data_IF_461872676426
#
_entry.id   IF_461872676426
#
_cell.length_a   1.000
_cell.length_b   1.000
_cell.length_c   1.000
_cell.angle_alpha   90.00
_cell.angle_beta   90.00
_cell.angle_gamma   90.00
#
_symmetry.space_group_name_H-M   'P 1'
#
loop_
_entity.id
_entity.type
_entity.pdbx_description
1 polymer ?
#
# COMPACT_ATOMS: atom_id res chain seq x y z
N UNK A 1 19.84 4.28 9.24
CA UNK A 1 18.14 4.19 8.04
C UNK A 1 17.54 3.67 8.66
N UNK A 2 16.27 4.83 9.28
CA UNK A 2 14.80 4.40 9.68
C UNK A 2 13.47 4.46 8.74
N UNK A 3 12.85 3.95 9.34
CA UNK A 3 11.86 3.83 7.91
C UNK A 3 10.59 4.06 9.14
N UNK A 4 9.57 5.00 8.75
CA UNK A 4 8.05 5.21 9.27
C UNK A 4 6.62 4.18 8.76
N UNK A 5 5.90 3.74 8.87
CA UNK A 5 5.14 3.24 7.73
C UNK A 5 3.87 3.16 8.45
N UNK A 6 3.20 4.25 7.22
CA UNK A 6 1.28 4.13 7.72
C UNK A 6 0.51 3.50 7.12
N UNK A 7 0.01 1.67 7.50
CA UNK A 7 -0.52 1.28 6.77
C UNK A 7 -2.27 1.50 7.26
N UNK A 8 -2.81 1.47 5.86
CA UNK A 8 -4.10 1.50 5.89
C UNK A 8 -5.41 0.83 5.26
N UNK A 9 -6.02 -0.03 5.45
CA UNK A 9 -6.91 -0.52 4.99
C UNK A 9 -8.57 -0.21 4.90
N UNK A 10 -8.85 -0.58 4.04
CA UNK A 10 -10.59 -0.50 3.49
C UNK A 10 -11.02 -1.31 3.08
N UNK A 11 -12.33 -1.76 3.58
CA UNK A 11 -13.42 -3.10 2.97
C UNK A 11 -13.90 -2.32 1.59
N UNK A 12 -13.89 -3.43 0.65
CA UNK A 12 -14.62 -3.44 0.20
C UNK A 12 -15.37 -4.06 -0.72
N UNK A 13 -17.14 -4.04 -1.30
CA UNK A 13 -17.75 -4.86 -1.48
C UNK A 13 -16.96 -5.63 -2.93
N UNK A 14 -17.07 -7.08 -3.25
CA UNK A 14 -16.78 -7.25 -4.46
C UNK A 14 -18.52 -7.64 -5.02
N UNK A 15 -18.67 -8.03 -6.26
CA UNK A 15 -19.80 -8.37 -6.81
C UNK A 15 -20.77 -9.51 -6.92
N UNK A 16 -19.99 -10.23 -5.33
CA UNK A 16 -20.73 -11.08 -5.17
C UNK A 16 -21.47 -11.19 -3.45
N UNK A 17 -20.80 -10.12 -2.96
CA UNK A 17 -21.47 -9.76 -1.65
C UNK A 17 -20.50 -10.52 -0.78
N UNK A 18 -19.70 -10.68 -1.09
CA UNK A 18 -18.06 -10.68 -0.19
C UNK A 18 -17.60 -9.30 0.23
N UNK A 19 -16.84 -9.17 1.86
CA UNK A 19 -16.21 -8.07 1.88
C UNK A 19 -14.35 -8.53 1.75
N UNK A 20 -14.08 -7.62 0.82
CA UNK A 20 -12.70 -7.91 0.77
C UNK A 20 -11.71 -6.81 1.76
N UNK A 21 -10.98 -6.63 1.88
CA UNK A 21 -10.02 -5.78 2.17
C UNK A 21 -9.08 -5.73 1.20
N UNK A 22 -8.73 -3.86 1.06
CA UNK A 22 -7.63 -3.37 0.47
C UNK A 22 -6.75 -2.60 1.10
N UNK A 23 -5.76 -2.28 0.80
CA UNK A 23 -4.53 -1.89 1.62
C UNK A 23 -3.62 -0.99 0.80
N UNK A 24 -3.19 0.15 1.69
CA UNK A 24 -2.44 1.16 1.06
C UNK A 24 -1.32 1.57 1.92
N UNK A 25 0.39 1.69 1.94
CA UNK A 25 1.13 2.13 2.55
C UNK A 25 1.54 3.19 1.82
N UNK A 26 2.00 4.33 3.53
CA UNK A 26 2.84 5.01 2.94
C UNK A 26 4.31 4.75 3.91
N UNK A 27 5.42 4.91 3.92
CA UNK A 27 6.70 4.45 3.60
C UNK A 27 7.64 5.73 3.77
N UNK A 28 8.06 6.22 4.72
CA UNK A 28 8.89 7.41 5.33
C UNK A 28 10.09 7.25 5.30
N UNK A 29 10.94 7.41 4.77
CA UNK A 29 12.60 7.18 4.97
C UNK A 29 12.76 8.63 6.26
N UNK A 30 13.73 8.63 7.11
CA UNK A 30 14.39 9.13 7.77
C UNK A 30 15.60 9.41 7.76
N UNK A 31 16.34 10.39 7.15
CA UNK A 31 17.72 9.97 6.93
C UNK A 31 17.72 11.65 8.06
N UNK A 32 19.19 11.00 8.57
CA UNK A 32 19.58 11.83 9.50
C UNK A 32 20.21 13.32 8.84
N UNK A 33 20.48 13.11 7.98
CA UNK A 33 21.05 14.41 7.00
C UNK A 33 19.79 15.42 6.57
N UNK A 34 18.62 14.98 6.44
CA UNK A 34 17.20 15.37 6.37
C UNK A 34 17.03 15.32 4.81
N UNK A 35 17.60 14.53 4.13
CA UNK A 35 17.45 13.75 2.70
C UNK A 35 16.18 12.74 2.22
N UNK A 36 15.59 12.43 3.69
CA UNK A 36 14.33 11.23 3.37
C UNK A 36 13.65 11.75 2.41
N UNK A 37 12.95 10.35 1.73
CA UNK A 37 11.99 10.38 0.83
C UNK A 37 10.68 9.71 1.04
N UNK A 38 9.56 10.09 0.52
CA UNK A 38 8.63 8.95 0.62
C UNK A 38 7.93 8.47 -0.42
N UNK A 39 7.76 6.93 -0.64
CA UNK A 39 7.11 6.45 -1.25
C UNK A 39 5.87 5.69 -0.63
N UNK A 40 5.12 5.87 -1.82
CA UNK A 40 3.82 4.64 -1.13
C UNK A 40 3.54 3.48 -2.42
N UNK A 41 2.68 2.66 -1.76
CA UNK A 41 1.91 1.72 -2.80
C UNK A 41 0.69 1.11 -2.27
N UNK A 42 -0.04 0.57 -2.76
CA UNK A 42 -1.44 -0.02 -3.04
C UNK A 42 -1.60 -1.26 -3.32
N UNK A 43 -2.45 -1.85 -2.88
CA UNK A 43 -3.04 -2.83 -3.54
C UNK A 43 -4.01 -3.01 -4.73
N UNK A 44 -4.35 -3.87 -5.30
CA UNK A 44 -4.67 -4.17 -6.53
C UNK A 44 -5.62 -5.55 -6.55
N UNK A 45 -6.58 -5.69 -7.23
CA UNK A 45 -7.39 -6.75 -7.16
C UNK A 45 -6.85 -7.10 -8.48
N UNK A 46 -6.20 -9.01 -8.51
CA UNK A 46 -5.99 -9.32 -9.46
C UNK A 46 -6.45 -10.31 -10.15
N UNK A 47 -7.33 -10.21 -11.09
CA UNK A 47 -8.91 -11.01 -11.15
C UNK A 47 -8.50 -12.25 -11.96
N UNK A 48 -7.42 -12.61 -12.71
CA UNK A 48 -6.54 -13.55 -12.99
C UNK A 48 -5.95 -14.72 -11.79
N UNK A 49 -5.42 -14.56 -10.79
CA UNK A 49 -5.18 -15.05 -9.60
C UNK A 49 -6.19 -15.32 -8.16
N UNK A 50 -7.11 -14.26 -8.37
CA UNK A 50 -8.28 -13.69 -7.71
C UNK A 50 -7.69 -13.28 -6.12
N UNK A 51 -6.67 -12.34 -5.77
CA UNK A 51 -5.67 -12.27 -4.79
C UNK A 51 -5.32 -10.35 -5.20
N UNK A 52 -5.44 -9.64 -4.08
CA UNK A 52 -4.50 -8.57 -4.07
C UNK A 52 -3.11 -8.30 -4.08
N UNK A 53 -2.57 -8.15 -5.40
CA UNK A 53 -1.21 -7.87 -5.21
C UNK A 53 -0.62 -6.30 -5.24
N UNK A 54 0.57 -6.34 -4.34
CA UNK A 54 0.78 -4.67 -4.02
C UNK A 54 1.34 -4.42 -5.20
N UNK A 55 1.03 -3.07 -5.40
CA UNK A 55 1.58 -2.30 -6.92
C UNK A 55 3.80 -2.16 -6.50
N UNK A 56 3.97 -2.33 -7.41
CA UNK A 56 5.62 -0.87 -7.07
C UNK A 56 5.48 0.36 -6.43
N UNK A 57 6.79 0.57 -5.19
CA UNK A 57 6.94 1.92 -4.65
C UNK A 57 6.71 2.81 -5.52
N UNK A 58 6.26 3.99 -5.66
CA UNK A 58 6.04 5.26 -5.94
C UNK A 58 6.64 6.48 -5.10
N UNK A 59 7.44 7.21 -5.65
CA UNK A 59 7.74 8.35 -5.04
C UNK A 59 7.05 9.54 -4.84
N UNK A 60 6.66 9.64 -3.60
CA UNK A 60 5.67 11.17 -3.88
C UNK A 60 6.59 12.30 -3.81
#
# INVERSE_FOLDING_TARGET
MYWSIIHSEALKKDGTGKNTSIASQIWINFQTNGSGKIYYRRQQFNYDTNQNDWSDFKEI
#
